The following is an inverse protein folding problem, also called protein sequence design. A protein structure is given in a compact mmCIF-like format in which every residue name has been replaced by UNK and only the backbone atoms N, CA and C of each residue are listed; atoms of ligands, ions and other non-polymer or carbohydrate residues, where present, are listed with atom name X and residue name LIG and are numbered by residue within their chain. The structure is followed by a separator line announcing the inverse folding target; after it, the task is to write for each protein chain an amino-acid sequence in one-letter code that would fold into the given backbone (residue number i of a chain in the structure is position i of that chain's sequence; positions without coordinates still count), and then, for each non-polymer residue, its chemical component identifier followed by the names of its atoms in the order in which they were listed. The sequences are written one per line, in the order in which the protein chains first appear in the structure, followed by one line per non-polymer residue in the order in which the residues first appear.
data_IF_681847355868
#
_entry.id   IF_681847355868
#
_cell.length_a   1.000
_cell.length_b   1.000
_cell.length_c   1.000
_cell.angle_alpha   90.00
_cell.angle_beta   90.00
_cell.angle_gamma   90.00
#
_symmetry.space_group_name_H-M   'P 1'
#
loop_
_entity.id
_entity.type
_entity.pdbx_description
1 polymer ?
#
# COMPACT_ATOMS: atom_id res chain seq x y z
N UNK A 1 13.40 38.39 -12.98
CA UNK A 1 12.23 37.50 -13.16
C UNK A 1 12.22 36.29 -13.41
N UNK A 2 13.60 35.92 -14.08
CA UNK A 2 13.87 34.79 -14.58
C UNK A 2 14.21 33.14 -13.67
N UNK A 3 14.47 34.01 -12.40
CA UNK A 3 15.33 32.79 -11.90
C UNK A 3 13.72 32.35 -10.85
N UNK A 4 12.86 33.32 -10.50
CA UNK A 4 11.58 32.49 -9.71
C UNK A 4 10.88 31.68 -10.75
N UNK A 5 10.80 31.81 -11.88
CA UNK A 5 10.04 31.04 -12.47
C UNK A 5 10.94 29.19 -12.64
N UNK A 6 12.11 29.23 -12.94
CA UNK A 6 12.54 28.28 -12.94
C UNK A 6 12.62 27.58 -11.46
N UNK A 7 12.86 27.76 -10.68
CA UNK A 7 12.44 27.82 -9.38
C UNK A 7 11.05 26.80 -8.89
N UNK A 8 10.21 27.64 -9.32
CA UNK A 8 8.52 27.21 -9.49
C UNK A 8 8.61 26.09 -10.11
N UNK A 9 9.10 25.95 -11.59
CA UNK A 9 8.92 24.85 -12.62
C UNK A 9 9.64 23.03 -11.81
N UNK A 10 10.85 23.66 -11.25
CA UNK A 10 11.65 22.56 -10.47
C UNK A 10 10.55 21.84 -9.48
N UNK A 11 9.76 22.78 -8.47
CA UNK A 11 8.73 22.70 -7.13
C UNK A 11 7.70 21.87 -8.15
N UNK A 12 7.23 22.46 -9.44
CA UNK A 12 5.88 21.49 -9.95
C UNK A 12 6.55 20.06 -10.19
N UNK A 13 7.55 19.96 -11.13
CA UNK A 13 8.19 18.84 -11.50
C UNK A 13 8.53 17.56 -10.04
N UNK A 14 9.07 18.30 -9.20
CA UNK A 14 9.12 17.36 -8.31
C UNK A 14 7.80 17.05 -7.33
N UNK A 15 6.79 17.86 -7.39
CA UNK A 15 5.13 17.41 -6.76
C UNK A 15 4.29 16.63 -7.98
N UNK A 16 5.04 16.62 -8.99
CA UNK A 16 4.29 15.68 -9.99
C UNK A 16 4.94 14.63 -10.09
N UNK A 17 6.13 14.28 -9.88
CA UNK A 17 6.63 13.03 -9.02
C UNK A 17 6.29 12.53 -7.84
N UNK A 18 6.53 13.54 -6.97
CA UNK A 18 6.09 12.64 -5.67
C UNK A 18 4.66 11.86 -5.91
N UNK A 19 3.50 12.72 -6.58
CA UNK A 19 1.92 12.40 -6.62
C UNK A 19 1.97 10.91 -7.66
N UNK A 20 2.97 11.08 -8.61
CA UNK A 20 2.79 9.87 -9.58
C UNK A 20 3.68 8.43 -8.90
N UNK A 21 4.43 8.65 -8.32
CA UNK A 21 4.92 7.70 -6.72
C UNK A 21 4.08 7.11 -6.05
N UNK A 22 3.45 8.04 -5.86
CA UNK A 22 2.64 7.61 -4.44
C UNK A 22 0.88 6.42 -4.70
N UNK A 23 1.16 6.55 -5.90
CA UNK A 23 0.38 5.81 -6.30
C UNK A 23 1.04 4.27 -6.95
N UNK A 24 2.38 4.25 -6.54
CA UNK A 24 2.48 2.87 -6.16
C UNK A 24 1.99 2.50 -5.02
N UNK A 25 0.57 1.99 -5.40
CA UNK A 25 0.08 0.51 -4.30
C UNK A 25 0.88 -0.61 -4.57
N UNK A 26 2.05 -0.93 -3.72
CA UNK A 26 2.53 -2.04 -3.59
C UNK A 26 1.76 -2.98 -3.58
N UNK A 27 1.38 -3.39 -4.94
CA UNK A 27 0.44 -4.63 -5.55
C UNK A 27 1.14 -5.56 -5.19
N UNK A 28 2.78 -5.75 -4.48
CA UNK A 28 3.61 -6.98 -4.56
C UNK A 28 3.84 -7.12 -2.88
N UNK A 29 3.22 -6.35 -1.80
CA UNK A 29 3.00 -6.43 -0.73
C UNK A 29 2.98 -7.94 0.04
N UNK A 30 3.83 -8.86 0.11
CA UNK A 30 3.65 -9.95 0.29
C UNK A 30 2.97 -9.97 1.19
N UNK A 31 1.92 -10.80 1.46
CA UNK A 31 1.37 -11.24 2.43
C UNK A 31 1.71 -11.37 3.69
N UNK A 32 2.04 -9.99 4.90
CA UNK A 32 1.87 -10.20 6.32
C UNK A 32 1.11 -11.29 7.11
N UNK A 33 1.35 -12.51 6.98
CA UNK A 33 0.48 -13.59 7.99
C UNK A 33 0.27 -12.67 9.16
N UNK A 34 1.07 -12.16 9.82
CA UNK A 34 1.05 -11.73 11.48
C UNK A 34 -0.34 -10.61 11.34
N UNK A 35 -0.06 -9.57 10.04
CA UNK A 35 -1.75 -8.30 10.13
C UNK A 35 -2.48 -9.48 9.58
N UNK A 36 -2.43 -10.06 8.89
CA UNK A 36 -3.57 -10.91 8.32
C UNK A 36 -4.25 -12.18 9.40
N UNK A 37 -3.38 -12.61 10.31
CA UNK A 37 -4.03 -13.33 11.10
C UNK A 37 -4.73 -12.40 12.26
N UNK A 38 -4.02 -11.04 12.40
CA UNK A 38 -4.81 -10.48 13.44
C UNK A 38 -6.14 -9.89 13.20
N UNK A 39 -5.87 -9.41 12.07
CA UNK A 39 -7.22 -8.74 11.16
C UNK A 39 -8.83 -10.11 11.26
N UNK A 40 -8.55 -11.18 10.68
CA UNK A 40 -9.34 -12.49 10.39
C UNK A 40 -9.76 -12.79 12.24
N UNK A 41 -8.76 -12.68 13.17
CA UNK A 41 -8.84 -13.14 14.30
C UNK A 41 -10.12 -12.05 15.16
N UNK A 42 -10.48 -10.61 14.64
CA UNK A 42 -11.45 -10.03 15.21
C UNK A 42 -13.05 -10.53 15.11
N UNK A 43 -12.62 -11.18 13.87
CA UNK A 43 -13.88 -11.77 13.48
C UNK A 43 -13.95 -13.37 13.75
N UNK A 44 -13.01 -13.56 14.60
CA UNK A 44 -13.00 -15.51 14.90
C UNK A 44 -12.55 -15.90 13.63
N UNK A 45 -12.18 -15.68 12.42
CA UNK A 45 -11.50 -16.51 11.59
C UNK A 45 -9.75 -16.30 11.72
N UNK A 46 -9.17 -17.78 10.76
CA UNK A 46 -8.24 -17.49 10.60
C UNK A 46 -7.70 -17.15 9.47
N UNK A 47 -6.74 -16.47 9.30
CA UNK A 47 -6.19 -15.32 8.32
C UNK A 47 -5.35 -16.41 7.61
N UNK A 48 -5.19 -16.57 6.53
CA UNK A 48 -4.01 -16.77 5.69
C UNK A 48 -3.78 -16.42 4.29
N UNK A 49 -2.91 -16.39 4.13
CA UNK A 49 -1.91 -15.47 3.11
C UNK A 49 -2.40 -16.35 1.64
N UNK A 50 -2.74 -16.16 0.56
CA UNK A 50 -3.06 -16.43 -0.83
C UNK A 50 -2.46 -16.00 -1.37
N UNK A 51 -0.90 -16.08 -2.01
CA UNK A 51 -0.03 -15.34 -3.05
C UNK A 51 -0.03 -13.48 -2.17
N UNK A 52 -0.46 -12.60 -2.56
CA UNK A 52 -0.43 -11.55 -1.95
C UNK A 52 -1.24 -10.84 -1.09
N UNK A 53 -2.41 -11.50 -0.95
CA UNK A 53 -3.90 -11.31 -0.82
C UNK A 53 -4.03 -12.22 0.79
N UNK A 54 -4.74 -11.55 1.73
CA UNK A 54 -4.87 -12.06 3.11
C UNK A 54 -6.82 -12.24 2.84
N UNK A 55 -6.91 -13.76 3.19
CA UNK A 55 -8.35 -14.44 3.44
C UNK A 55 -8.19 -15.11 4.79
N UNK A 56 -9.99 -14.46 5.09
CA UNK A 56 -10.25 -14.72 6.74
C UNK A 56 -10.99 -16.42 6.45
N UNK A 57 -10.58 -17.47 6.58
CA UNK A 57 -11.39 -18.61 6.45
C UNK A 57 -11.27 -19.45 7.89
N UNK A 58 -12.82 -19.30 8.19
CA UNK A 58 -13.46 -20.48 9.13
C UNK A 58 -12.25 -21.98 10.03
N UNK A 59 -12.42 -21.64 10.45
CA UNK A 59 -11.26 -23.14 11.64
C UNK A 59 -12.44 -23.76 11.67
N UNK A 60 -12.37 -25.23 10.71
CA UNK A 60 -12.87 -26.39 10.79
C UNK A 60 -14.25 -26.25 10.23
N UNK A 61 -14.60 -26.46 8.75
CA UNK A 61 -14.95 -27.76 8.69
C UNK A 61 -13.70 -28.24 6.95
#
# INVERSE_FOLDING_TARGET
MHNYYKIVLIMVAFFAVIITFSNIQVEGAVCNLKRCQLSCRSLGLLGKCIGDKCECVKHGK
#
